data_IF_817660419735
#
_entry.id   IF_817660419735
#
_cell.length_a   1.000
_cell.length_b   1.000
_cell.length_c   1.000
_cell.angle_alpha   90.00
_cell.angle_beta   90.00
_cell.angle_gamma   90.00
#
_symmetry.space_group_name_H-M   'P 1'
#
loop_
_entity.id
_entity.type
_entity.pdbx_description
1 polymer ?
#
# COMPACT_ATOMS: atom_id res chain seq x y z
N UNK A 1 6.21 -9.68 0.78
CA UNK A 1 5.23 -8.83 -0.83
C UNK A 1 5.51 -10.22 -1.34
N UNK A 2 6.37 -10.94 -1.79
CA UNK A 2 6.10 -12.02 -2.54
C UNK A 2 5.10 -13.29 -2.79
N UNK A 3 4.96 -13.48 -1.22
CA UNK A 3 4.36 -14.39 -0.97
C UNK A 3 2.82 -14.21 -1.16
N UNK A 4 2.51 -12.84 -0.64
CA UNK A 4 1.65 -12.28 -0.86
C UNK A 4 0.96 -11.93 -2.56
N UNK A 5 2.07 -12.24 -3.03
CA UNK A 5 1.80 -12.25 -4.68
C UNK A 5 1.55 -13.26 -5.13
N UNK A 6 1.57 -14.31 -4.67
CA UNK A 6 1.79 -16.03 -5.07
C UNK A 6 -0.29 -16.10 -4.57
N UNK A 7 -0.14 -15.78 -3.46
CA UNK A 7 -1.39 -15.55 -2.89
C UNK A 7 -2.47 -14.83 -3.87
N UNK A 8 -2.13 -14.27 -4.47
CA UNK A 8 -3.44 -13.26 -5.53
C UNK A 8 -3.27 -14.15 -6.77
N UNK A 9 -2.48 -14.56 -7.20
CA UNK A 9 -2.49 -15.59 -8.21
C UNK A 9 -3.36 -16.66 -8.36
N UNK A 10 -3.22 -17.10 -7.02
CA UNK A 10 -3.41 -18.28 -7.09
C UNK A 10 -4.94 -18.05 -6.90
N UNK A 11 -5.26 -17.09 -5.91
CA UNK A 11 -6.78 -16.94 -5.67
C UNK A 11 -8.27 -16.49 -6.52
N UNK A 12 -6.64 -15.65 -7.92
CA UNK A 12 -7.40 -15.67 -9.25
C UNK A 12 -7.50 -16.98 -10.35
N UNK A 13 -6.86 -17.61 -9.91
CA UNK A 13 -6.94 -19.97 -10.44
C UNK A 13 -8.55 -20.25 -10.07
N UNK A 14 -9.07 -19.48 -9.51
CA UNK A 14 -10.64 -19.87 -9.12
C UNK A 14 -11.45 -18.99 -10.00
N UNK A 15 -11.27 -17.66 -10.16
CA UNK A 15 -12.15 -16.67 -10.62
C UNK A 15 -12.84 -17.50 -11.76
N UNK A 16 -12.64 -18.34 -13.08
CA UNK A 16 -13.46 -19.30 -14.07
C UNK A 16 -14.71 -19.75 -13.07
N UNK A 17 -14.36 -20.32 -11.98
CA UNK A 17 -15.49 -20.65 -11.37
C UNK A 17 -16.80 -19.60 -10.81
N UNK A 18 -16.19 -18.21 -10.44
CA UNK A 18 -17.05 -17.56 -10.13
C UNK A 18 -17.45 -16.46 -11.09
N UNK A 19 -16.91 -16.62 -12.34
CA UNK A 19 -18.03 -15.93 -13.59
C UNK A 19 -19.08 -17.09 -14.18
N UNK A 20 -19.44 -17.97 -13.56
CA UNK A 20 -20.61 -18.77 -13.80
C UNK A 20 -21.71 -17.62 -14.26
N UNK A 21 -22.69 -18.01 -14.77
CA UNK A 21 -23.43 -16.61 -15.22
C UNK A 21 -24.75 -17.46 -14.23
N UNK A 22 -26.05 -16.59 -14.28
CA UNK A 22 -27.51 -16.93 -13.92
C UNK A 22 -28.18 -17.41 -15.35
N UNK A 23 -28.95 -18.40 -14.64
CA UNK A 23 -30.57 -18.65 -15.56
C UNK A 23 -31.75 -18.73 -15.03
N UNK A 24 -32.71 -18.06 -15.66
CA UNK A 24 -34.46 -17.84 -14.69
C UNK A 24 -34.70 -18.70 -15.62
N UNK A 25 -35.48 -19.43 -15.45
CA UNK A 25 -36.63 -20.14 -16.27
C UNK A 25 -37.63 -19.57 -16.42
N UNK A 26 -38.43 -19.77 -17.17
CA UNK A 26 -39.96 -18.95 -17.17
C UNK A 26 -40.30 -17.68 -15.88
N UNK A 27 -39.20 -16.58 -15.84
CA UNK A 27 -39.20 -15.40 -15.58
C UNK A 27 -41.05 -14.96 -16.17
N UNK A 28 -41.18 -14.82 -17.16
CA UNK A 28 -42.65 -14.54 -17.51
C UNK A 28 -42.87 -16.01 -18.58
N UNK A 29 -44.28 -15.95 -19.07
CA UNK A 29 -44.78 -16.62 -19.63
C UNK A 29 -43.49 -17.09 -21.04
N UNK A 30 -43.06 -18.31 -21.05
CA UNK A 30 -42.68 -18.79 -22.58
C UNK A 30 -41.10 -17.89 -22.57
N UNK A 31 -40.86 -17.11 -21.27
CA UNK A 31 -39.14 -16.23 -21.32
C UNK A 31 -38.59 -16.87 -20.55
N UNK A 32 -37.55 -17.52 -21.16
CA UNK A 32 -36.31 -17.89 -20.26
C UNK A 32 -35.09 -16.74 -20.74
N UNK A 33 -34.25 -16.28 -18.84
CA UNK A 33 -33.31 -15.28 -19.16
C UNK A 33 -31.84 -15.84 -18.93
N UNK A 34 -31.04 -15.63 -19.61
CA UNK A 34 -29.56 -15.93 -18.96
C UNK A 34 -28.63 -14.53 -19.23
N UNK A 35 -28.07 -14.76 -18.02
CA UNK A 35 -26.48 -13.77 -17.99
C UNK A 35 -25.83 -14.36 -18.09
N UNK A 36 -24.70 -13.85 -19.07
CA UNK A 36 -23.21 -13.76 -19.51
C UNK A 36 -22.38 -12.69 -18.48
N UNK A 37 -21.32 -13.30 -18.26
CA UNK A 37 -20.16 -12.36 -17.90
C UNK A 37 -18.91 -12.20 -19.18
N UNK A 38 -18.82 -11.12 -19.20
CA UNK A 38 -17.70 -10.99 -20.88
C UNK A 38 -16.75 -10.02 -19.98
N UNK A 39 -15.79 -10.13 -20.95
CA UNK A 39 -14.32 -9.01 -20.66
C UNK A 39 -15.34 -7.50 -21.19
N UNK A 40 -13.99 -6.46 -21.04
CA UNK A 40 -14.21 -5.72 -20.86
C UNK A 40 -13.67 -4.75 -21.62
N UNK A 41 -12.16 -5.23 -21.51
CA UNK A 41 -11.21 -4.95 -23.08
C UNK A 41 -10.61 -4.42 -22.24
N UNK A 42 -9.36 -3.68 -22.35
CA UNK A 42 -8.21 -3.13 -21.63
C UNK A 42 -8.37 -2.48 -20.19
N UNK A 43 -7.61 -3.29 -19.15
CA UNK A 43 -7.32 -2.58 -17.63
C UNK A 43 -5.91 -1.69 -18.06
N UNK A 44 -5.99 -0.48 -17.09
CA UNK A 44 -4.76 -0.03 -16.45
C UNK A 44 -4.65 0.00 -15.14
N UNK A 45 -3.55 -0.52 -15.06
CA UNK A 45 -2.82 -0.80 -13.37
C UNK A 45 -1.63 0.37 -13.16
N UNK A 46 -1.85 1.00 -11.98
CA UNK A 46 -1.45 1.86 -11.56
C UNK A 46 -0.61 1.84 -10.11
N UNK A 47 -0.01 1.28 -9.53
CA UNK A 47 0.47 0.64 -8.65
C UNK A 47 1.76 1.32 -7.99
N UNK A 48 1.00 1.65 -6.62
CA UNK A 48 2.39 2.30 -5.78
C UNK A 48 4.27 2.29 -5.69
N UNK A 49 4.69 2.65 -5.19
CA UNK A 49 6.12 2.57 -4.60
C UNK A 49 6.59 1.24 -3.77
N UNK A 50 5.53 1.06 -2.85
CA UNK A 50 5.92 0.69 -1.63
C UNK A 50 5.95 -1.17 -1.52
N UNK A 51 5.00 -1.80 -2.50
CA UNK A 51 4.52 -2.98 -2.90
C UNK A 51 4.61 -3.00 -4.04
N UNK A 52 6.13 -3.38 -5.02
CA UNK A 52 5.87 -3.24 -6.31
C UNK A 52 5.79 -4.46 -7.21
N UNK A 53 5.56 -5.78 -6.37
CA UNK A 53 5.04 -6.79 -6.92
C UNK A 53 3.67 -7.18 -6.33
N UNK A 54 3.26 -6.86 -5.12
CA UNK A 54 1.78 -7.13 -4.72
C UNK A 54 0.86 -6.57 -4.47
N UNK A 55 0.79 -5.27 -5.19
CA UNK A 55 -0.23 -4.08 -4.92
C UNK A 55 -0.30 -4.24 -6.83
N UNK A 56 0.19 -4.70 -7.51
CA UNK A 56 0.22 -4.93 -8.89
C UNK A 56 -0.74 -6.21 -9.11
N UNK A 57 -0.60 -7.03 -8.47
CA UNK A 57 -1.08 -8.53 -8.39
C UNK A 57 -2.60 -8.67 -7.59
N UNK A 58 -2.65 -7.65 -7.03
CA UNK A 58 -4.52 -7.47 -6.58
C UNK A 58 -5.38 -7.33 -7.89
N UNK A 59 -4.97 -6.95 -9.21
CA UNK A 59 -5.57 -6.50 -10.39
C UNK A 59 -5.37 -7.28 -11.16
N UNK A 60 -3.90 -6.81 -11.98
CA UNK A 60 -3.40 -7.97 -13.41
C UNK A 60 -3.97 -9.76 -13.38
N UNK A 61 -3.85 -10.38 -12.54
CA UNK A 61 -4.18 -11.82 -12.03
C UNK A 61 -5.90 -12.11 -12.44
N UNK A 62 -6.55 -10.98 -12.04
CA UNK A 62 -8.05 -11.09 -12.30
C UNK A 62 -8.64 -10.82 -13.79
N UNK A 63 -7.41 -9.64 -13.96
CA UNK A 63 -8.07 -8.80 -15.40
C UNK A 63 -7.86 -10.19 -16.40
N UNK A 64 -6.64 -10.84 -16.21
CA UNK A 64 -6.43 -11.91 -17.51
C UNK A 64 -7.59 -12.72 -16.95
N UNK A 65 -7.57 -13.46 -15.91
CA UNK A 65 -8.51 -14.43 -15.43
C UNK A 65 -10.04 -14.37 -15.82
N UNK A 66 -9.84 -12.89 -15.94
CA UNK A 66 -11.60 -12.54 -16.55
C UNK A 66 -11.99 -12.38 -17.96
N UNK A 67 -10.76 -12.47 -18.42
CA UNK A 67 -10.39 -12.84 -20.07
C UNK A 67 -10.38 -11.25 -20.62
N UNK A 68 -9.49 -10.44 -19.66
CA UNK A 68 -9.24 -8.86 -20.64
C UNK A 68 -7.78 -8.60 -20.23
N UNK A 69 -7.43 -7.69 -21.04
CA UNK A 69 -5.90 -7.34 -21.01
C UNK A 69 -5.69 -6.58 -20.37
N UNK A 70 -4.50 -6.25 -19.89
CA UNK A 70 -4.20 -5.66 -18.48
C UNK A 70 -2.61 -4.72 -19.11
N UNK A 71 -2.48 -3.63 -18.67
CA UNK A 71 -1.63 -2.93 -18.98
C UNK A 71 -0.63 -2.15 -17.18
N UNK A 72 0.36 -2.44 -16.70
CA UNK A 72 0.48 -2.23 -15.56
C UNK A 72 1.81 -1.36 -15.77
N UNK A 73 1.66 0.02 -15.15
CA UNK A 73 2.10 1.16 -15.27
C UNK A 73 3.20 1.10 -13.67
N UNK A 74 4.16 0.88 -13.76
CA UNK A 74 4.90 0.96 -12.02
C UNK A 74 5.06 2.01 -11.78
N UNK A 75 5.43 2.39 -10.54
CA UNK A 75 6.10 3.55 -10.11
C UNK A 75 7.51 3.45 -10.60
N UNK A 76 7.77 5.04 -11.08
CA UNK A 76 9.15 4.97 -11.97
C UNK A 76 10.06 5.50 -10.90
N UNK A 77 9.62 4.78 -9.59
CA UNK A 77 10.89 5.13 -8.51
C UNK A 77 11.48 3.63 -7.94
N UNK A 78 10.54 2.40 -8.88
CA UNK A 78 10.75 1.08 -8.56
C UNK A 78 10.45 -0.07 -9.95
N UNK A 79 11.26 0.59 -10.92
CA UNK A 79 10.81 -0.30 -12.02
C UNK A 79 11.23 -1.66 -11.94
N UNK A 80 12.35 -2.23 -11.39
CA UNK A 80 13.23 -2.93 -11.27
C UNK A 80 12.21 -4.55 -10.90
N UNK A 81 11.27 -4.30 -9.41
CA UNK A 81 10.89 -5.45 -9.65
C UNK A 81 9.53 -5.83 -10.82
N UNK A 82 8.68 -4.77 -10.84
CA UNK A 82 8.06 -5.26 -11.85
C UNK A 82 8.08 -5.42 -13.64
N UNK A 83 9.73 -5.30 -13.98
CA UNK A 83 10.07 -5.83 -14.94
C UNK A 83 10.67 -7.20 -14.92
N UNK A 84 11.16 -7.55 -13.93
CA UNK A 84 11.62 -8.71 -13.62
C UNK A 84 10.25 -9.82 -13.30
N UNK A 85 9.18 -9.48 -12.84
CA UNK A 85 8.10 -10.46 -13.23
C UNK A 85 7.53 -10.73 -13.94
N UNK A 86 7.10 -9.26 -14.69
CA UNK A 86 6.74 -9.54 -16.18
C UNK A 86 7.79 -10.81 -17.06
N UNK A 87 9.12 -10.08 -17.15
CA UNK A 87 9.74 -11.37 -17.71
C UNK A 87 9.69 -12.63 -17.26
N UNK A 88 9.24 -13.25 -16.04
CA UNK A 88 8.98 -14.22 -15.51
C UNK A 88 7.30 -14.47 -15.88
N UNK A 89 6.62 -13.86 -16.14
CA UNK A 89 5.52 -13.69 -17.00
C UNK A 89 5.21 -14.58 -18.43
N UNK A 90 6.22 -13.86 -18.98
CA UNK A 90 6.65 -14.10 -20.51
C UNK A 90 7.21 -15.63 -20.38
N UNK A 91 8.02 -15.81 -19.49
CA UNK A 91 8.42 -17.01 -19.32
C UNK A 91 8.00 -17.92 -19.60
N UNK A 92 6.32 -17.79 -18.51
CA UNK A 92 5.45 -18.94 -18.33
C UNK A 92 4.83 -18.64 -19.38
N UNK A 93 4.66 -18.36 -20.41
CA UNK A 93 3.45 -18.24 -21.71
C UNK A 93 2.21 -17.87 -21.52
N UNK A 94 2.68 -16.68 -20.93
CA UNK A 94 1.20 -15.95 -21.18
C UNK A 94 1.23 -15.44 -22.79
N UNK A 95 0.05 -15.73 -23.14
CA UNK A 95 0.02 -14.81 -24.46
C UNK A 95 0.07 -13.87 -24.79
N UNK A 96 0.79 -13.15 -25.62
CA UNK A 96 1.52 -11.75 -26.28
C UNK A 96 0.31 -10.69 -26.01
N UNK A 97 0.42 -9.49 -25.44
CA UNK A 97 -0.65 -8.82 -25.44
C UNK A 97 -1.85 -8.88 -24.45
N UNK A 98 -1.88 -9.88 -23.54
CA UNK A 98 -2.61 -10.10 -22.58
C UNK A 98 -2.36 -9.52 -21.42
N UNK A 99 -0.81 -9.21 -20.81
CA UNK A 99 -0.27 -8.66 -19.83
C UNK A 99 0.83 -7.44 -20.31
N UNK A 100 1.02 -6.35 -20.29
CA UNK A 100 1.66 -5.73 -20.85
C UNK A 100 2.13 -5.09 -19.20
N UNK A 101 3.69 -4.58 -19.51
CA UNK A 101 4.17 -3.50 -18.94
C UNK A 101 4.68 -2.26 -19.67
N UNK A 102 4.59 -1.08 -18.85
CA UNK A 102 4.35 0.09 -19.36
C UNK A 102 5.44 1.03 -18.73
N UNK A 103 6.91 1.16 -18.59
CA UNK A 103 7.41 2.21 -17.62
C UNK A 103 7.42 3.48 -17.98
N UNK A 104 7.26 4.32 -16.91
CA UNK A 104 7.11 5.43 -17.84
C UNK A 104 6.54 6.50 -15.87
N UNK A 105 6.53 7.86 -16.18
CA UNK A 105 6.38 8.93 -15.13
C UNK A 105 4.92 9.27 -15.08
N UNK A 106 4.30 9.88 -14.54
CA UNK A 106 2.82 10.62 -14.30
C UNK A 106 2.39 10.78 -16.01
N UNK A 107 3.15 11.69 -16.89
CA UNK A 107 2.55 11.96 -18.55
C UNK A 107 1.74 10.24 -18.76
N UNK A 108 3.20 9.02 -18.62
CA UNK A 108 2.31 8.35 -19.14
C UNK A 108 1.29 7.55 -18.72
N UNK A 109 1.34 7.71 -16.97
CA UNK A 109 -0.28 7.34 -16.27
C UNK A 109 -1.26 8.44 -16.60
N UNK A 110 -1.22 9.66 -16.80
CA UNK A 110 -2.46 10.41 -17.88
C UNK A 110 -2.57 9.89 -18.92
N UNK A 111 -1.61 9.82 -19.99
CA UNK A 111 -1.93 8.83 -21.36
C UNK A 111 -3.29 7.54 -21.26
N UNK A 112 -2.58 6.85 -20.17
CA UNK A 112 -3.43 5.57 -20.17
C UNK A 112 -4.79 5.98 -19.80
N UNK A 113 -4.87 6.52 -18.00
CA UNK A 113 -6.33 6.93 -17.80
C UNK A 113 -7.19 7.53 -18.71
N UNK A 114 -6.47 7.94 -20.07
CA UNK A 114 -7.50 9.42 -20.88
C UNK A 114 -7.28 8.72 -22.00
N UNK A 115 -7.02 7.28 -22.35
CA UNK A 115 -6.93 6.56 -23.79
C UNK A 115 -7.99 6.04 -24.06
N UNK A 116 -8.83 5.96 -25.08
CA UNK A 116 -9.72 5.55 -25.96
C UNK A 116 -9.72 4.19 -25.66
N UNK A 117 -8.93 3.44 -25.51
CA UNK A 117 -9.03 2.02 -26.01
C UNK A 117 -8.53 1.04 -24.57
N UNK A 118 -8.46 2.30 -23.06
CA UNK A 118 -8.52 1.60 -22.41
C UNK A 118 -10.39 1.45 -21.72
N UNK A 119 -10.99 0.29 -21.24
CA UNK A 119 -12.18 0.31 -20.58
C UNK A 119 -11.97 0.66 -18.67
N UNK A 120 -10.85 -0.13 -18.25
CA UNK A 120 -11.43 0.27 -16.94
C UNK A 120 -9.93 0.75 -16.21
N UNK A 121 -9.51 1.87 -14.83
CA UNK A 121 -8.10 2.17 -14.21
C UNK A 121 -8.39 1.42 -12.96
N UNK A 122 -7.49 0.81 -12.37
CA UNK A 122 -7.75 0.60 -10.66
C UNK A 122 -6.42 1.03 -10.50
N UNK A 123 -5.75 1.73 -10.11
CA UNK A 123 -5.00 2.34 -8.95
C UNK A 123 -4.63 2.46 -7.48
N UNK A 124 -3.72 2.52 -6.97
CA UNK A 124 -3.29 2.07 -5.12
C UNK A 124 -2.22 3.85 -5.22
N UNK A 125 -2.72 4.77 -4.50
CA UNK A 125 -1.91 6.14 -4.48
C UNK A 125 -1.73 6.74 -3.69
N UNK A 126 -1.59 8.12 -3.26
CA UNK A 126 -1.62 9.00 -2.43
C UNK A 126 -3.16 9.31 -2.36
N UNK A 127 -3.80 9.87 -1.21
CA UNK A 127 -5.27 10.16 -1.58
C UNK A 127 -5.60 11.49 -2.57
N UNK A 128 -4.78 12.38 -2.67
CA UNK A 128 -4.86 13.37 -3.49
C UNK A 128 -4.41 12.67 -4.93
N UNK A 129 -3.75 12.05 -5.44
CA UNK A 129 -3.81 11.21 -6.46
C UNK A 129 -4.80 10.42 -7.08
N UNK A 130 -5.31 9.63 -5.88
CA UNK A 130 -6.53 8.64 -6.09
C UNK A 130 -7.61 9.61 -6.70
N UNK A 131 -7.86 10.99 -5.80
CA UNK A 131 -8.49 11.49 -6.60
C UNK A 131 -8.50 12.23 -7.98
N UNK A 132 -7.90 12.54 -8.22
CA UNK A 132 -7.68 12.91 -9.06
C UNK A 132 -7.27 12.26 -10.55
N UNK A 133 -6.79 10.67 -10.35
CA UNK A 133 -7.41 9.33 -11.10
C UNK A 133 -8.52 8.96 -11.08
N UNK A 134 -9.39 9.23 -10.25
CA UNK A 134 -10.76 8.63 -10.19
C UNK A 134 -11.66 9.65 -10.58
N UNK A 135 -11.19 11.25 -11.27
CA UNK A 135 -11.94 12.44 -11.70
C UNK A 135 -11.64 12.05 -13.29
N UNK A 136 -10.58 12.27 -13.08
CA UNK A 136 -9.93 12.06 -14.89
C UNK A 136 -10.60 10.98 -15.45
N UNK A 137 -10.28 9.51 -14.95
CA UNK A 137 -11.00 8.49 -15.74
C UNK A 137 -12.66 8.55 -15.56
N UNK A 138 -13.45 8.88 -14.70
CA UNK A 138 -14.95 9.12 -14.85
C UNK A 138 -15.28 10.12 -15.63
N UNK A 139 -14.55 11.18 -15.78
CA UNK A 139 -14.75 12.06 -17.22
C UNK A 139 -14.42 11.82 -18.62
N UNK A 140 -13.97 10.30 -19.13
CA UNK A 140 -13.42 9.68 -20.16
C UNK A 140 -14.69 8.63 -20.14
N UNK A 141 -15.64 8.26 -18.90
CA UNK A 141 -16.59 7.02 -19.07
C UNK A 141 -15.82 5.84 -19.10
N UNK A 142 -14.63 5.54 -18.10
CA UNK A 142 -14.42 4.68 -17.83
C UNK A 142 -14.74 3.82 -16.59
N UNK A 143 -14.50 2.58 -16.51
CA UNK A 143 -14.64 1.89 -14.97
C UNK A 143 -13.11 2.24 -14.33
N UNK A 144 -13.46 2.68 -13.27
CA UNK A 144 -12.45 3.35 -11.72
C UNK A 144 -12.75 2.67 -10.81
N UNK A 145 -11.22 2.30 -9.96
CA UNK A 145 -10.98 1.48 -8.97
C UNK A 145 -9.70 2.84 -8.20
N UNK A 146 -10.06 3.69 -7.39
CA UNK A 146 -8.86 4.08 -6.64
C UNK A 146 -8.78 3.70 -5.33
N UNK A 147 -7.55 2.88 -4.73
CA UNK A 147 -7.09 3.01 -3.29
C UNK A 147 -6.41 4.60 -3.16
N UNK A 148 -6.72 4.77 -1.69
CA UNK A 148 -6.04 6.08 -1.33
C UNK A 148 -4.82 6.00 -0.06
N UNK A 149 -4.80 6.77 0.71
CA UNK A 149 -4.48 6.83 2.00
C UNK A 149 -5.23 6.31 2.97
N UNK A 150 -4.64 6.01 4.16
CA UNK A 150 -5.28 5.45 5.15
C UNK A 150 -4.83 6.48 6.82
N UNK A 151 -5.08 6.27 7.85
CA UNK A 151 -4.64 6.43 8.91
C UNK A 151 -5.09 5.60 10.52
N UNK A 152 -4.12 4.28 10.53
CA UNK A 152 -4.72 3.15 11.00
C UNK A 152 -4.44 3.20 12.57
N UNK A 153 -4.97 2.62 13.62
CA UNK A 153 -4.81 2.44 14.86
C UNK A 153 -4.91 1.25 15.29
N UNK A 154 -3.83 0.89 16.09
CA UNK A 154 -3.96 -0.26 16.73
C UNK A 154 -4.40 -0.21 18.61
N UNK A 155 -5.34 -0.92 18.88
CA UNK A 155 -5.94 -0.27 20.24
C UNK A 155 -5.66 -1.29 21.17
N UNK A 156 -4.90 -1.47 21.77
CA UNK A 156 -4.50 -2.19 23.02
C UNK A 156 -4.99 -2.56 24.04
N UNK A 157 -5.74 -3.88 24.59
CA UNK A 157 -6.55 -3.66 25.43
C UNK A 157 -6.22 -4.14 27.07
N UNK A 158 -6.46 -4.02 28.13
CA UNK A 158 -5.39 -4.28 29.27
C UNK A 158 -5.19 -5.55 29.76
N UNK A 159 -5.61 -6.36 28.93
CA UNK A 159 -5.59 -8.45 28.87
C UNK A 159 -4.55 -8.53 27.87
N UNK A 160 -3.84 -7.66 27.14
CA UNK A 160 -3.15 -7.93 25.74
C UNK A 160 -1.99 -8.44 26.42
N UNK A 161 -1.27 -9.91 25.98
CA UNK A 161 -0.15 -10.03 26.42
C UNK A 161 1.06 -8.98 25.09
N UNK A 162 1.22 -8.86 26.26
CA UNK A 162 2.87 -7.84 25.75
C UNK A 162 3.84 -8.32 25.41
N UNK A 163 4.54 -9.63 25.56
CA UNK A 163 5.22 -10.43 24.99
C UNK A 163 4.99 -10.61 23.33
N UNK A 164 4.00 -11.16 23.28
CA UNK A 164 3.29 -11.03 22.08
C UNK A 164 3.03 -9.84 21.10
N UNK A 165 2.49 -9.01 21.63
CA UNK A 165 1.62 -8.09 21.12
C UNK A 165 2.84 -7.20 20.57
N UNK A 166 4.11 -6.77 21.36
CA UNK A 166 5.34 -5.99 21.35
C UNK A 166 5.76 -5.55 20.05
N UNK A 167 6.09 -7.04 19.41
CA UNK A 167 7.23 -7.60 18.05
C UNK A 167 5.92 -7.53 17.07
N UNK A 168 4.71 -7.67 17.36
CA UNK A 168 3.51 -7.12 16.37
C UNK A 168 3.61 -5.27 15.95
N UNK A 169 3.13 -5.04 17.54
CA UNK A 169 3.22 -3.85 16.61
C UNK A 169 4.61 -2.80 16.28
N UNK A 170 5.43 -3.21 16.74
CA UNK A 170 7.17 -2.76 16.13
C UNK A 170 6.85 -3.29 14.64
N UNK A 171 6.62 -4.50 14.22
CA UNK A 171 6.73 -4.47 12.75
C UNK A 171 4.88 -3.58 11.55
N UNK A 172 4.46 -3.94 12.85
CA UNK A 172 3.19 -2.92 11.66
C UNK A 172 3.46 -1.28 11.61
N UNK A 173 4.09 -1.18 12.96
CA UNK A 173 4.60 0.54 12.69
C UNK A 173 5.90 0.90 11.88
N UNK A 174 6.87 0.33 12.10
CA UNK A 174 8.23 0.44 11.01
C UNK A 174 8.84 -0.29 10.56
N UNK A 175 7.86 -1.16 9.79
CA UNK A 175 7.90 -2.50 9.04
C UNK A 175 7.97 -1.78 7.67
N UNK A 176 8.83 -2.12 6.93
CA UNK A 176 9.23 -0.66 5.78
C UNK A 176 9.19 0.53 5.65
N UNK A 177 9.89 1.03 7.04
CA UNK A 177 10.32 1.94 7.25
C UNK A 177 8.45 2.92 7.55
N UNK A 178 7.81 2.41 8.18
CA UNK A 178 6.17 2.94 8.02
C UNK A 178 5.76 3.17 6.70
N UNK A 179 6.30 3.11 5.69
CA UNK A 179 5.64 3.29 4.41
C UNK A 179 4.58 2.19 3.78
N UNK A 180 3.42 2.06 4.43
CA UNK A 180 2.58 0.85 4.38
C UNK A 180 1.53 1.43 4.88
N UNK A 181 0.51 1.41 3.79
CA UNK A 181 -1.28 2.08 3.46
C UNK A 181 -1.99 1.10 4.86
N UNK A 182 -1.14 -0.25 5.42
CA UNK A 182 -1.65 -0.78 6.59
C UNK A 182 -1.04 -0.57 7.78
N UNK A 183 0.00 0.47 7.96
CA UNK A 183 0.87 0.34 9.22
C UNK A 183 -0.07 0.97 10.33
N UNK A 184 -0.10 0.63 10.97
CA UNK A 184 -1.05 0.50 12.54
C UNK A 184 -0.32 1.98 13.29
N UNK A 185 -0.19 2.62 12.35
CA UNK A 185 0.67 4.20 13.33
C UNK A 185 0.41 5.26 14.13
N UNK A 186 -1.30 4.88 14.75
CA UNK A 186 -1.76 5.19 16.05
C UNK A 186 -1.62 4.23 16.93
N UNK A 187 -1.01 3.89 17.84
CA UNK A 187 -1.46 2.80 19.20
C UNK A 187 -1.99 3.42 20.30
N UNK A 188 -3.18 3.14 20.88
CA UNK A 188 -4.49 4.00 21.41
C UNK A 188 -3.87 2.20 22.34
N UNK A 189 -3.65 2.98 23.81
CA UNK A 189 -3.47 1.90 24.65
C UNK A 189 -4.52 2.40 26.46
N UNK A 190 -5.25 0.95 26.21
CA UNK A 190 -6.71 1.12 26.68
C UNK A 190 -5.94 1.51 28.46
N UNK A 191 -6.63 2.44 29.15
CA UNK A 191 -6.50 2.63 30.80
C UNK A 191 -5.27 2.57 31.35
N UNK A 192 -4.91 1.86 32.80
CA UNK A 192 -3.39 2.05 33.18
C UNK A 192 -2.53 1.00 32.16
N UNK A 193 -2.76 0.46 31.57
CA UNK A 193 -1.74 -0.77 30.60
C UNK A 193 -0.82 0.70 29.74
N UNK A 194 -0.96 2.05 29.57
CA UNK A 194 -0.32 2.33 29.07
C UNK A 194 1.26 2.99 29.93
N UNK A 195 1.01 2.92 31.12
CA UNK A 195 2.21 2.46 32.04
C UNK A 195 3.23 2.04 31.65
N UNK A 196 3.04 0.34 31.41
CA UNK A 196 3.64 -0.93 30.61
C UNK A 196 3.83 -0.52 29.23
N UNK A 197 2.72 -0.51 28.64
CA UNK A 197 3.10 -0.32 27.09
C UNK A 197 3.86 0.52 26.60
N UNK A 198 3.75 2.08 26.79
CA UNK A 198 4.72 3.06 26.64
C UNK A 198 5.85 3.16 26.77
N UNK A 199 6.94 2.82 27.57
CA UNK A 199 8.12 2.46 28.02
C UNK A 199 9.00 1.31 27.18
N UNK A 200 8.32 0.38 26.52
CA UNK A 200 8.43 -0.69 26.11
C UNK A 200 8.16 -0.97 24.68
N UNK A 201 7.61 -0.05 24.34
CA UNK A 201 7.46 0.38 23.13
C UNK A 201 8.60 1.63 22.70
N UNK A 202 9.00 2.40 23.78
CA UNK A 202 10.24 3.32 23.35
C UNK A 202 11.68 2.72 23.38
N UNK A 203 11.56 1.32 24.11
CA UNK A 203 12.86 0.51 24.62
C UNK A 203 12.89 -0.25 22.95
N UNK A 204 11.65 -0.98 22.42
CA UNK A 204 12.15 -1.63 21.23
C UNK A 204 12.08 -1.20 20.26
N UNK A 205 11.24 0.37 20.37
CA UNK A 205 11.99 1.58 19.41
C UNK A 205 13.61 2.04 18.87
N UNK A 206 14.11 2.01 20.47
CA UNK A 206 15.18 2.51 20.26
C UNK A 206 16.58 1.42 19.85
N UNK A 207 16.02 -0.23 19.95
CA UNK A 207 16.66 -0.87 19.29
C UNK A 207 16.65 -1.15 17.97
N UNK A 208 15.67 -0.46 17.07
CA UNK A 208 15.98 -0.39 15.61
C UNK A 208 16.87 0.01 15.33
N UNK A 209 17.60 -1.42 14.24
CA UNK A 209 18.92 -0.84 13.54
C UNK A 209 18.65 -0.14 12.46
N UNK A 210 19.07 0.71 11.60
CA UNK A 210 18.63 1.76 10.21
C UNK A 210 19.96 1.21 9.68
N UNK A 211 19.32 1.51 8.07
CA UNK A 211 20.51 0.97 7.46
C UNK A 211 20.53 0.48 5.94
N UNK A 212 21.31 -0.04 4.80
CA UNK A 212 20.90 -0.60 3.80
C UNK A 212 20.34 -1.90 3.99
N UNK A 213 19.03 -2.10 3.68
CA UNK A 213 18.16 -3.08 3.40
C UNK A 213 19.27 -4.69 2.78
N UNK A 214 20.14 -4.90 2.21
CA UNK A 214 20.50 -5.74 2.18
C UNK A 214 22.05 -6.05 3.36
N UNK A 215 22.18 -5.50 3.94
CA UNK A 215 23.27 -5.93 5.19
C UNK A 215 22.09 -6.73 6.21
N UNK A 216 22.97 -7.30 6.70
CA UNK A 216 22.64 -8.34 7.59
C UNK A 216 22.39 -7.68 9.30
N UNK A 217 21.48 -7.92 9.90
CA UNK A 217 20.83 -7.53 10.96
C UNK A 217 20.46 -5.95 11.03
N UNK A 218 19.99 -5.28 9.74
CA UNK A 218 19.24 -4.21 9.47
C UNK A 218 17.76 -4.56 9.44
N UNK A 219 17.09 -4.03 10.37
CA UNK A 219 15.53 -3.94 10.79
C UNK A 219 14.79 -3.27 9.54
N UNK A 220 15.50 -1.58 9.19
CA UNK A 220 14.22 -0.59 8.96
C UNK A 220 15.47 0.00 7.44
N UNK A 221 14.87 -0.05 6.56
CA UNK A 221 15.30 1.02 5.49
C UNK A 221 15.29 2.18 5.36
N UNK A 222 15.88 2.52 3.80
CA UNK A 222 15.27 4.64 4.14
C UNK A 222 14.12 4.28 3.74
N UNK A 223 13.37 6.00 3.60
CA UNK A 223 12.18 6.29 3.16
C UNK A 223 12.79 6.55 1.26
N UNK A 224 11.57 6.37 0.71
CA UNK A 224 11.97 6.47 -0.82
C UNK A 224 12.51 7.25 -1.30
N UNK A 225 12.42 8.88 -1.05
CA UNK A 225 12.91 9.82 -1.60
C UNK A 225 13.38 10.77 0.12
N UNK A 226 14.10 12.09 -0.74
CA UNK A 226 14.17 13.37 0.14
C UNK A 226 13.59 14.08 0.61
N UNK A 227 12.66 14.20 -0.55
CA UNK A 227 10.97 14.85 -0.63
C UNK A 227 9.91 14.11 0.86
N UNK A 228 10.18 12.63 0.52
CA UNK A 228 9.25 12.03 1.96
C UNK A 228 10.10 11.98 2.82
N UNK A 229 11.53 12.14 2.88
CA UNK A 229 12.33 12.20 4.32
C UNK A 229 11.85 14.13 4.87
N UNK A 230 11.54 14.81 3.93
CA UNK A 230 11.78 15.89 4.43
C UNK A 230 10.20 15.95 4.66
N UNK A 231 9.08 15.34 4.32
CA UNK A 231 7.32 15.46 4.87
C UNK A 231 7.93 14.69 6.07
N UNK A 232 8.11 14.10 6.22
CA UNK A 232 8.10 12.82 7.45
C UNK A 232 9.09 13.67 8.59
N UNK A 233 9.95 14.38 8.69
CA UNK A 233 10.50 15.82 8.93
C UNK A 233 9.38 16.59 9.88
N UNK A 234 8.62 17.32 9.23
CA UNK A 234 7.47 18.38 8.97
C UNK A 234 6.72 17.38 10.06
N UNK A 235 6.16 16.42 9.97
CA UNK A 235 5.03 15.88 10.73
C UNK A 235 5.83 15.79 12.29
N UNK A 236 6.98 15.40 12.25
CA UNK A 236 7.35 15.16 13.65
C UNK A 236 7.55 16.99 14.53
N UNK A 237 8.23 17.77 13.92
CA UNK A 237 7.88 19.14 14.26
C UNK A 237 7.01 19.45 14.29
N UNK A 238 5.93 18.89 13.40
CA UNK A 238 4.48 19.39 13.68
C UNK A 238 3.47 18.99 15.48
N UNK A 239 4.33 17.67 15.13
CA UNK A 239 3.67 16.94 16.67
C UNK A 239 4.18 17.75 18.00
N UNK A 240 5.72 17.85 17.76
CA UNK A 240 6.56 18.33 18.89
C UNK A 240 5.79 19.93 18.93
N UNK A 241 5.31 21.12 18.35
CA UNK A 241 5.00 21.86 17.97
C UNK A 241 3.49 21.84 18.31
N UNK A 242 2.59 21.12 18.21
CA UNK A 242 1.26 20.64 19.01
C UNK A 242 1.03 20.41 20.35
N UNK A 243 2.21 20.31 20.67
CA UNK A 243 2.60 19.61 22.35
C UNK A 243 2.27 18.10 22.60
N UNK A 244 2.50 17.35 21.61
CA UNK A 244 2.55 16.27 21.90
C UNK A 244 4.19 15.47 22.22
N UNK A 245 4.25 14.69 23.20
CA UNK A 245 5.78 14.40 23.96
C UNK A 245 6.16 13.50 23.16
N UNK A 246 7.44 14.25 23.02
CA UNK A 246 8.59 13.16 22.07
C UNK A 246 9.37 12.60 22.98
N UNK A 247 9.06 11.37 22.61
CA UNK A 247 10.21 10.09 24.17
C UNK A 247 10.69 9.89 23.29
N UNK A 248 11.11 9.65 22.10
CA UNK A 248 11.94 8.83 20.79
C UNK A 248 12.03 9.87 19.15
N UNK A 249 13.44 10.62 19.47
CA UNK A 249 13.51 11.15 17.98
C UNK A 249 14.19 11.07 16.79
N UNK A 250 13.84 10.13 16.21
CA UNK A 250 14.26 9.33 14.54
C UNK A 250 15.05 10.08 14.36
N UNK A 251 15.20 11.43 13.93
CA UNK A 251 16.07 12.10 13.78
C UNK A 251 17.10 12.31 14.41
N UNK A 252 17.49 11.86 15.49
CA UNK A 252 18.87 11.78 15.74
C UNK A 252 19.41 10.68 16.13
N UNK A 253 18.99 9.54 15.12
CA UNK A 253 19.95 8.05 15.97
C UNK A 253 20.81 7.78 15.48
N UNK A 254 20.90 7.52 15.28
CA UNK A 254 22.45 6.46 14.36
C UNK A 254 22.44 6.04 13.05
N UNK A 255 22.81 6.21 11.71
CA UNK A 255 22.37 5.91 10.86
C UNK A 255 23.29 6.66 9.49
N UNK A 256 23.03 5.88 8.22
CA UNK A 256 24.50 6.14 7.56
C UNK A 256 24.50 7.80 6.98
N UNK A 257 25.52 8.75 6.40
CA UNK A 257 25.12 9.71 5.97
C UNK A 257 24.53 9.48 4.73
N UNK A 258 24.59 8.84 4.01
CA UNK A 258 24.25 8.53 2.64
C UNK A 258 22.73 7.89 2.28
N UNK A 259 22.22 8.88 1.85
CA UNK A 259 21.14 7.81 1.89
C UNK A 259 19.74 8.72 2.29
N UNK A 260 18.63 8.43 2.35
CA UNK A 260 17.10 9.08 2.60
C UNK A 260 16.64 8.17 4.45
N UNK A 261 17.26 8.05 4.97
CA UNK A 261 17.35 7.20 6.40
C UNK A 261 16.88 8.12 7.48
N UNK A 262 15.48 7.67 8.50
CA UNK A 262 15.56 8.52 9.33
C UNK A 262 15.20 6.91 10.59
N UNK A 263 15.22 7.31 11.58
CA UNK A 263 15.32 6.65 12.87
C UNK A 263 13.53 5.92 13.00
N UNK A 264 13.04 5.53 14.04
CA UNK A 264 11.91 5.70 14.98
C UNK A 264 11.59 6.92 15.52
N UNK A 265 10.32 6.83 15.00
CA UNK A 265 10.24 8.39 16.50
C UNK A 265 9.00 7.74 17.00
N UNK A 266 8.65 8.29 17.97
CA UNK A 266 7.91 7.91 19.18
C UNK A 266 7.23 9.29 20.02
N UNK A 267 5.81 9.20 19.46
CA UNK A 267 5.28 10.07 20.22
C UNK A 267 4.21 9.79 21.38
N UNK A 268 3.79 10.85 22.57
CA UNK A 268 3.15 10.36 23.74
C UNK A 268 2.15 11.65 24.08
N UNK A 269 0.98 11.22 24.44
CA UNK A 269 -0.19 12.48 24.58
C UNK A 269 -0.40 12.96 23.54
N UNK A 270 -0.89 12.16 22.30
CA UNK A 270 -1.31 12.71 21.24
C UNK A 270 -2.70 12.83 21.29
N UNK A 271 -3.36 14.10 21.47
CA UNK A 271 -4.07 14.22 21.07
C UNK A 271 -4.77 13.89 19.79
N UNK A 272 -6.39 13.71 19.51
CA UNK A 272 -7.41 13.30 18.37
C UNK A 272 -6.95 14.66 16.92
N UNK A 273 -7.39 15.85 17.90
CA UNK A 273 -6.76 17.22 16.79
C UNK A 273 -5.85 17.27 16.21
N UNK A 274 -4.52 16.62 16.66
CA UNK A 274 -3.03 17.00 16.26
C UNK A 274 -3.38 16.26 14.89
N UNK A 275 -2.07 16.84 13.73
CA UNK A 275 -1.91 16.57 12.60
C UNK A 275 -1.33 15.21 12.73
N UNK A 276 -0.46 14.88 13.23
CA UNK A 276 0.35 13.36 13.40
C UNK A 276 -0.55 12.38 13.90
N UNK A 277 -2.19 12.60 14.48
CA UNK A 277 -2.95 11.87 15.10
C UNK A 277 -4.11 11.48 13.44
N UNK A 278 -4.30 12.47 13.03
CA UNK A 278 -5.05 12.72 11.78
C UNK A 278 -4.83 12.20 10.50
N UNK A 279 -3.59 12.74 9.60
CA UNK A 279 -2.93 12.49 8.52
C UNK A 279 -1.57 11.38 8.57
N UNK A 280 -2.11 10.49 7.52
CA UNK A 280 -1.50 9.50 7.32
C UNK A 280 0.34 9.89 6.91
N UNK A 281 1.02 9.89 7.87
CA UNK A 281 2.64 10.32 7.69
C UNK A 281 3.26 9.56 6.74
N UNK A 282 3.02 8.44 6.47
CA UNK A 282 3.97 6.96 5.71
C UNK A 282 5.12 7.32 5.77
N UNK A 283 5.81 7.61 7.19
CA UNK A 283 7.18 7.73 7.74
C UNK A 283 7.19 6.38 8.72
N UNK A 284 8.43 5.98 9.60
CA UNK A 284 8.78 5.75 10.85
C UNK A 284 8.49 6.36 11.94
N UNK A 285 7.00 6.80 11.77
CA UNK A 285 6.48 7.49 12.92
C UNK A 285 5.31 7.18 14.12
N UNK A 286 5.30 6.53 15.24
CA UNK A 286 4.42 5.90 16.55
C UNK A 286 3.27 7.36 16.99
N UNK A 287 2.77 7.30 17.07
CA UNK A 287 1.62 8.61 17.54
C UNK A 287 0.43 7.79 18.45
#
# INVERSE_FOLDING_TARGET
EVRRTIDNVEAACGIPSLMQGRSLTQISRGIDEVAHRVPLGVFAVIPPFNFPAMVPSWFWPYAAATGNSCIVKPSELVPITSSRLFEMIDEAGFPPGVLNLLNGDRSVAESLVTHPGVAGVSSVTSTPTAKAVYALASQHGKRVQCGGGAKNFVVVMPDADLEHSLPNIMDSVYGTTGQRCLAGSNVVAIGSFADELVPALVEAASRVTVGNGLDEGIAMGPVITEASRQRVKSYIESGAAQGARLLLDGRECDMPDRGFFLGPTVFDEVRPDMRIAREEIFGPVMS
#
